data_IF_430382609988
#
_entry.id   IF_430382609988
#
_cell.length_a   1.000
_cell.length_b   1.000
_cell.length_c   1.000
_cell.angle_alpha   90.00
_cell.angle_beta   90.00
_cell.angle_gamma   90.00
#
_symmetry.space_group_name_H-M   'P 1'
#
loop_
_entity.id
_entity.type
_entity.pdbx_description
1 polymer ?
#
# COMPACT_ATOMS: atom_id res chain seq x y z
N UNK A 1 -56.29 -31.95 20.75
CA UNK A 1 -56.06 -31.25 19.68
C UNK A 1 -56.11 -29.61 19.83
N UNK A 2 -55.30 -29.06 18.73
CA UNK A 2 -55.44 -27.46 18.53
C UNK A 2 -54.40 -26.75 20.02
N UNK A 3 -53.77 -26.31 20.39
CA UNK A 3 -52.77 -25.67 20.45
C UNK A 3 -52.52 -24.28 19.66
N UNK A 4 -52.67 -23.65 19.22
CA UNK A 4 -52.07 -23.24 17.98
C UNK A 4 -51.40 -21.33 18.48
N UNK A 5 -49.74 -21.91 17.97
CA UNK A 5 -48.99 -21.19 17.74
C UNK A 5 -49.40 -20.34 17.75
N UNK A 6 -49.59 -19.17 17.99
CA UNK A 6 -48.92 -17.23 17.90
C UNK A 6 -48.23 -17.17 18.16
N UNK A 7 -46.86 -17.04 17.06
CA UNK A 7 -45.65 -16.81 16.83
C UNK A 7 -46.10 -16.04 15.83
N UNK A 8 -46.99 -14.66 16.30
CA UNK A 8 -46.86 -13.46 14.99
C UNK A 8 -45.32 -13.08 14.22
N UNK A 9 -45.65 -13.56 12.33
CA UNK A 9 -44.88 -12.55 12.19
C UNK A 9 -44.29 -11.41 12.03
N UNK A 10 -43.26 -10.84 12.98
CA UNK A 10 -42.47 -9.78 13.37
C UNK A 10 -42.72 -8.95 12.00
N UNK A 11 -43.16 -7.72 11.40
CA UNK A 11 -42.51 -7.60 10.21
C UNK A 11 -41.55 -7.10 10.13
N UNK A 12 -40.26 -6.87 9.25
CA UNK A 12 -39.35 -6.18 9.13
C UNK A 12 -39.18 -4.29 9.84
N UNK A 13 -40.30 -4.02 9.43
CA UNK A 13 -40.38 -2.57 9.86
C UNK A 13 -41.20 -2.56 11.42
N UNK A 14 -41.70 -3.02 12.27
CA UNK A 14 -41.59 -2.83 13.49
C UNK A 14 -40.83 -3.96 14.42
N UNK A 15 -39.84 -4.52 13.10
CA UNK A 15 -38.48 -4.84 14.36
C UNK A 15 -37.63 -3.67 14.28
N UNK A 16 -37.79 -3.17 13.02
CA UNK A 16 -36.86 -2.03 12.87
C UNK A 16 -37.18 -0.64 14.38
N UNK A 17 -38.28 -0.56 14.18
CA UNK A 17 -38.89 0.79 14.95
C UNK A 17 -38.72 0.18 16.81
N UNK A 18 -38.82 -1.45 17.09
CA UNK A 18 -38.23 -1.50 18.27
C UNK A 18 -36.55 -1.31 18.78
N UNK A 19 -35.70 -1.64 17.26
CA UNK A 19 -34.66 -1.70 17.48
C UNK A 19 -34.06 -0.06 17.94
N UNK A 20 -34.70 0.66 16.69
CA UNK A 20 -34.40 2.01 17.14
C UNK A 20 -34.80 2.63 18.82
N UNK A 21 -36.11 2.27 18.93
CA UNK A 21 -36.39 2.97 20.43
C UNK A 21 -35.28 2.08 21.78
N UNK A 22 -35.37 0.65 21.43
CA UNK A 22 -34.18 0.00 22.07
C UNK A 22 -32.79 0.39 22.96
N UNK A 23 -32.06 1.18 21.15
CA UNK A 23 -30.67 2.06 21.24
C UNK A 23 -30.60 2.98 21.02
N UNK A 24 -30.65 3.92 21.62
CA UNK A 24 -31.09 5.50 21.07
C UNK A 24 -29.70 5.85 20.65
N UNK A 25 -28.75 5.28 20.31
CA UNK A 25 -27.50 5.58 19.31
C UNK A 25 -27.39 4.80 18.08
N UNK A 26 -28.18 3.74 17.99
CA UNK A 26 -29.14 3.83 16.92
C UNK A 26 -29.56 4.46 15.84
N UNK A 27 -30.64 5.24 16.72
CA UNK A 27 -31.32 5.69 16.10
C UNK A 27 -30.06 6.86 15.74
N UNK A 28 -29.34 7.96 16.64
CA UNK A 28 -28.73 8.76 16.28
C UNK A 28 -27.59 8.52 15.03
N UNK A 29 -27.27 7.49 14.95
CA UNK A 29 -26.40 6.40 13.98
C UNK A 29 -26.99 6.03 12.72
N UNK A 30 -28.33 6.40 12.48
CA UNK A 30 -29.49 6.27 11.52
C UNK A 30 -29.49 7.36 10.97
N UNK A 31 -29.46 8.58 11.57
CA UNK A 31 -29.47 9.74 11.49
C UNK A 31 -28.82 10.55 10.17
N UNK A 32 -29.01 10.37 8.68
CA UNK A 32 -28.19 10.70 8.09
C UNK A 32 -27.34 12.31 8.25
N UNK A 33 -25.88 11.91 8.67
CA UNK A 33 -25.26 13.07 9.19
C UNK A 33 -25.79 14.45 8.07
N UNK A 34 -25.43 15.64 8.64
CA UNK A 34 -26.20 17.08 8.13
C UNK A 34 -24.77 17.60 7.33
N UNK A 35 -24.02 16.48 7.00
CA UNK A 35 -22.74 17.07 6.42
C UNK A 35 -22.74 16.76 5.24
N UNK A 36 -22.35 17.64 3.97
CA UNK A 36 -22.17 17.24 2.72
C UNK A 36 -21.31 15.89 2.34
N UNK A 37 -22.24 15.02 1.94
CA UNK A 37 -21.48 13.20 1.71
C UNK A 37 -19.92 13.59 0.75
N UNK A 38 -19.23 13.94 1.01
CA UNK A 38 -18.10 13.85 0.42
C UNK A 38 -17.92 12.49 -1.03
N UNK A 39 -18.34 11.89 -0.89
CA UNK A 39 -18.59 10.97 -1.83
C UNK A 39 -19.63 11.19 -3.02
N UNK A 40 -20.26 12.56 -2.77
CA UNK A 40 -21.23 12.81 -3.38
C UNK A 40 -20.67 13.83 -4.85
N UNK A 41 -19.33 14.15 -4.84
CA UNK A 41 -19.21 15.45 -5.68
C UNK A 41 -19.72 15.41 -6.78
N UNK A 42 -20.22 15.75 -7.04
CA UNK A 42 -21.44 16.24 -8.63
C UNK A 42 -20.62 17.30 -9.41
N UNK A 43 -19.80 16.75 -9.98
CA UNK A 43 -18.60 17.74 -11.07
C UNK A 43 -19.87 17.82 -12.37
N UNK A 44 -19.88 18.83 -12.19
CA UNK A 44 -20.94 19.41 -13.65
C UNK A 44 -19.74 19.85 -14.73
N UNK A 45 -19.48 19.39 -15.24
CA UNK A 45 -18.47 19.23 -17.04
C UNK A 45 -19.44 20.20 -17.83
N UNK A 46 -19.17 21.21 -18.21
CA UNK A 46 -19.37 22.03 -19.62
C UNK A 46 -18.96 21.45 -20.51
N UNK A 47 -19.49 21.11 -22.02
CA UNK A 47 -18.97 20.57 -22.95
C UNK A 47 -18.04 21.03 -23.71
N UNK A 48 -17.30 22.42 -23.22
CA UNK A 48 -16.10 22.16 -23.68
C UNK A 48 -15.33 22.05 -22.27
N UNK A 49 -14.93 21.49 -21.58
CA UNK A 49 -14.44 20.77 -20.36
C UNK A 49 -14.16 19.72 -20.89
N UNK A 50 -15.50 18.58 -21.20
CA UNK A 50 -15.66 17.27 -21.97
C UNK A 50 -14.56 17.60 -22.92
N UNK A 51 -14.71 18.35 -24.30
CA UNK A 51 -13.95 18.03 -25.53
C UNK A 51 -12.39 18.57 -25.52
N UNK A 52 -11.88 19.29 -24.09
CA UNK A 52 -10.55 19.24 -23.47
C UNK A 52 -9.87 18.31 -22.49
N UNK A 53 -10.98 17.58 -21.91
CA UNK A 53 -10.47 16.15 -21.19
C UNK A 53 -10.22 15.01 -21.83
N UNK A 54 -11.10 14.99 -22.76
CA UNK A 54 -11.01 14.26 -24.13
C UNK A 54 -9.56 14.43 -25.57
N UNK A 55 -9.56 15.75 -25.91
CA UNK A 55 -8.10 15.36 -26.49
C UNK A 55 -7.14 15.43 -25.77
N UNK A 56 -6.74 16.25 -24.47
CA UNK A 56 -5.43 16.21 -23.85
C UNK A 56 -5.25 14.95 -23.15
N UNK A 57 -6.47 14.12 -22.87
CA UNK A 57 -6.57 12.86 -22.41
C UNK A 57 -5.73 11.71 -23.65
N UNK A 58 -6.30 11.94 -24.30
CA UNK A 58 -6.08 11.19 -25.59
C UNK A 58 -4.48 11.45 -26.24
N UNK A 59 -3.89 12.78 -26.20
CA UNK A 59 -2.32 12.89 -25.99
C UNK A 59 -1.71 12.33 -24.61
N UNK A 60 -2.02 13.02 -23.95
CA UNK A 60 -1.25 13.11 -22.85
C UNK A 60 -1.30 11.58 -22.09
N UNK A 61 -2.25 10.65 -22.02
CA UNK A 61 -2.43 9.24 -21.43
C UNK A 61 -1.07 8.46 -22.21
N UNK A 62 -0.86 8.24 -23.49
CA UNK A 62 -0.14 7.47 -24.25
C UNK A 62 1.11 7.92 -23.84
N UNK A 63 1.73 9.00 -23.59
CA UNK A 63 2.99 9.87 -23.74
C UNK A 63 3.03 9.34 -22.06
N UNK A 64 2.33 9.45 -21.03
CA UNK A 64 2.58 9.04 -19.31
C UNK A 64 2.72 7.48 -19.71
N UNK A 65 2.22 6.76 -20.15
CA UNK A 65 2.17 5.51 -20.60
C UNK A 65 3.94 5.41 -20.61
N UNK A 66 4.10 5.82 -21.88
CA UNK A 66 5.25 5.87 -22.78
C UNK A 66 6.59 6.26 -21.72
N UNK A 67 6.63 7.23 -20.74
CA UNK A 67 7.37 8.21 -19.92
C UNK A 67 7.67 6.94 -18.81
N UNK A 68 6.71 6.55 -18.61
CA UNK A 68 6.38 5.36 -17.15
C UNK A 68 7.14 4.00 -17.69
N UNK A 69 6.95 3.29 -18.85
CA UNK A 69 7.50 2.33 -19.36
C UNK A 69 9.31 2.76 -19.36
N UNK A 70 9.49 3.91 -19.86
CA UNK A 70 10.70 4.21 -19.91
C UNK A 70 11.68 4.20 -18.93
N UNK A 71 10.83 4.97 -17.68
CA UNK A 71 10.90 5.12 -16.26
C UNK A 71 11.41 3.90 -15.87
N UNK A 72 10.63 2.52 -16.03
CA UNK A 72 10.59 1.34 -15.64
C UNK A 72 11.56 0.44 -15.95
N UNK A 73 12.09 0.79 -17.30
CA UNK A 73 12.99 0.11 -18.18
C UNK A 73 14.38 0.59 -17.81
N UNK A 74 14.72 1.89 -17.48
CA UNK A 74 15.58 2.31 -17.28
C UNK A 74 16.03 2.23 -15.29
N UNK A 75 15.06 2.65 -14.67
CA UNK A 75 15.08 2.07 -12.99
C UNK A 75 15.45 0.32 -12.72
N UNK A 76 15.06 -0.88 -13.53
CA UNK A 76 15.47 -2.22 -14.24
C UNK A 76 16.70 -1.96 -14.34
N UNK A 77 17.37 -1.91 -15.54
CA UNK A 77 18.47 -2.18 -15.95
C UNK A 77 19.84 -1.34 -15.03
N UNK A 78 19.50 -0.25 -14.23
CA UNK A 78 20.05 0.30 -13.26
C UNK A 78 20.55 -0.22 -11.70
N UNK A 79 19.37 -0.94 -11.71
CA UNK A 79 19.04 -1.75 -10.35
C UNK A 79 19.91 -3.00 -10.53
N UNK A 80 19.66 -3.63 -11.77
CA UNK A 80 20.56 -4.75 -12.02
C UNK A 80 22.10 -4.58 -12.02
N UNK A 81 22.80 -3.35 -12.42
CA UNK A 81 23.67 -2.83 -12.51
C UNK A 81 24.19 -3.06 -10.85
N UNK A 82 22.98 -1.93 -10.09
CA UNK A 82 24.01 -1.83 -8.60
C UNK A 82 23.72 -3.16 -7.62
N UNK A 83 22.90 -4.40 -8.49
CA UNK A 83 23.50 -5.98 -7.81
C UNK A 83 23.85 -6.70 -8.54
N UNK A 84 25.14 -5.94 -9.13
CA UNK A 84 26.19 -7.33 -10.11
C UNK A 84 26.99 -7.63 -8.98
N UNK A 85 27.09 -9.02 -8.58
CA UNK A 85 27.70 -9.86 -7.32
C UNK A 85 26.85 -9.89 -5.95
N UNK A 86 26.00 -9.16 -6.29
CA UNK A 86 25.53 -9.07 -5.18
C UNK A 86 24.11 -10.29 -5.08
N UNK A 87 24.54 -11.24 -4.14
CA UNK A 87 23.90 -12.52 -3.90
C UNK A 87 22.83 -12.36 -2.48
N UNK A 88 21.40 -13.10 -2.22
CA UNK A 88 20.71 -12.34 -1.30
C UNK A 88 21.60 -13.41 0.06
N UNK A 89 22.46 -13.37 0.97
CA UNK A 89 22.85 -13.99 1.99
C UNK A 89 21.55 -13.97 3.09
N UNK A 90 21.86 -15.54 3.67
CA UNK A 90 21.19 -15.73 4.90
C UNK A 90 21.17 -14.48 5.88
N UNK A 91 22.35 -13.86 6.15
CA UNK A 91 22.31 -12.70 6.96
C UNK A 91 22.61 -11.59 6.01
N UNK A 92 22.02 -10.40 5.43
CA UNK A 92 22.12 -9.75 4.67
C UNK A 92 22.94 -8.11 5.54
N UNK A 93 23.47 -7.78 4.94
CA UNK A 93 23.94 -6.51 5.67
C UNK A 93 23.22 -4.87 4.81
N UNK A 94 23.08 -3.82 5.68
CA UNK A 94 22.37 -2.64 5.02
C UNK A 94 22.88 -2.14 3.66
N UNK A 95 22.54 -1.63 2.64
CA UNK A 95 23.60 -1.23 1.57
C UNK A 95 24.14 -0.10 1.82
N UNK A 96 25.40 0.29 1.50
CA UNK A 96 26.36 0.75 1.25
C UNK A 96 27.17 1.33 0.52
N UNK A 97 27.62 2.41 0.08
CA UNK A 97 28.50 3.12 -0.83
C UNK A 97 27.75 3.41 -1.96
N UNK A 98 27.97 2.80 -3.32
CA UNK A 98 27.02 2.68 -4.17
C UNK A 98 25.80 2.14 -4.67
N UNK A 99 25.94 1.12 -3.93
CA UNK A 99 24.66 0.44 -4.25
C UNK A 99 23.54 1.36 -3.22
N UNK A 100 23.81 1.80 -1.98
CA UNK A 100 22.97 3.18 -1.38
C UNK A 100 23.29 4.26 -2.52
N UNK A 101 23.36 4.82 -2.84
CA UNK A 101 23.26 6.00 -3.75
C UNK A 101 22.28 5.64 -4.29
N UNK A 102 22.53 4.54 -5.12
CA UNK A 102 21.63 3.80 -5.93
C UNK A 102 20.26 3.51 -5.70
N UNK A 103 19.90 3.16 -4.44
CA UNK A 103 18.68 3.15 -3.69
C UNK A 103 18.44 4.75 -3.33
N UNK A 104 18.84 6.18 -3.33
CA UNK A 104 18.39 7.43 -3.57
C UNK A 104 18.42 7.33 -4.70
N UNK A 105 18.82 7.00 -5.87
CA UNK A 105 18.31 7.37 -7.55
C UNK A 105 17.13 6.70 -7.64
N UNK A 106 16.49 5.55 -7.08
CA UNK A 106 15.51 4.89 -7.53
C UNK A 106 14.24 5.35 -6.53
N UNK A 107 14.54 5.75 -5.53
CA UNK A 107 13.75 6.66 -4.89
C UNK A 107 13.55 8.22 -5.74
N UNK A 108 14.06 8.84 -6.32
CA UNK A 108 13.87 9.97 -7.28
C UNK A 108 13.25 9.50 -8.23
N UNK A 109 13.85 8.22 -8.53
CA UNK A 109 12.54 7.94 -9.88
C UNK A 109 10.88 7.55 -9.54
N UNK A 110 10.65 6.92 -8.61
CA UNK A 110 9.94 6.95 -7.97
C UNK A 110 8.44 8.03 -7.77
N UNK A 111 10.11 8.88 -6.98
CA UNK A 111 8.94 10.60 -7.19
C UNK A 111 8.71 11.16 -8.21
N UNK A 112 9.41 10.68 -9.41
CA UNK A 112 9.35 11.17 -10.83
C UNK A 112 8.09 10.59 -11.34
N UNK A 113 8.16 9.34 -11.36
CA UNK A 113 6.80 8.64 -11.63
C UNK A 113 4.99 9.08 -11.08
N UNK A 114 5.59 9.50 -10.29
CA UNK A 114 4.12 10.00 -9.05
C UNK A 114 3.93 11.66 -9.31
N UNK A 115 4.93 12.35 -10.00
CA UNK A 115 4.59 13.49 -11.13
C UNK A 115 3.74 13.43 -12.43
N UNK A 116 4.58 12.38 -13.05
CA UNK A 116 3.97 11.92 -14.48
C UNK A 116 2.49 11.82 -14.39
N UNK A 117 2.17 10.78 -13.20
CA UNK A 117 0.70 10.41 -12.66
C UNK A 117 0.35 11.49 -12.44
N UNK A 118 0.50 12.69 -11.87
CA UNK A 118 -0.68 13.76 -11.34
C UNK A 118 -0.08 14.07 -9.94
N UNK A 119 0.36 13.13 -9.46
CA UNK A 119 0.51 13.56 -7.90
C UNK A 119 1.94 14.06 -7.45
N UNK A 120 1.55 15.61 -8.14
CA UNK A 120 2.73 16.70 -7.54
C UNK A 120 2.86 16.74 -6.13
N UNK A 121 2.05 16.97 -5.46
CA UNK A 121 1.65 17.25 -3.84
C UNK A 121 0.66 16.53 -3.03
N UNK A 122 1.28 15.35 -2.46
CA UNK A 122 0.44 14.69 -1.49
C UNK A 122 0.25 15.35 0.20
N UNK A 123 -0.46 15.59 0.54
CA UNK A 123 -0.07 16.37 1.91
C UNK A 123 0.02 15.55 2.82
N UNK A 124 0.53 15.40 3.45
CA UNK A 124 1.30 14.36 4.74
C UNK A 124 0.72 14.87 6.41
N UNK A 125 -0.37 13.96 6.33
CA UNK A 125 -0.51 14.90 8.43
C UNK A 125 0.39 13.76 9.55
N UNK A 126 0.87 14.62 10.06
CA UNK A 126 1.56 14.58 11.15
C UNK A 126 3.22 14.54 10.81
N UNK A 127 3.90 13.89 11.84
CA UNK A 127 5.44 13.85 11.17
C UNK A 127 5.84 12.86 12.08
N UNK A 128 6.38 11.98 10.81
CA UNK A 128 6.84 10.01 11.36
C UNK A 128 8.27 10.62 12.11
N UNK A 129 8.28 9.56 13.11
CA UNK A 129 8.78 9.73 14.65
C UNK A 129 10.65 9.02 13.90
N UNK A 130 11.08 9.47 14.64
CA UNK A 130 13.01 9.46 14.33
C UNK A 130 13.02 7.58 14.18
N UNK A 131 13.95 7.15 13.36
CA UNK A 131 13.77 6.00 13.43
C UNK A 131 14.46 4.98 14.85
N UNK A 132 15.31 5.84 15.27
CA UNK A 132 15.58 5.34 16.80
C UNK A 132 14.39 5.23 17.75
N UNK A 133 13.13 5.92 17.87
CA UNK A 133 11.97 5.54 18.73
C UNK A 133 10.91 4.68 17.61
N UNK A 134 10.74 4.95 16.68
CA UNK A 134 10.03 4.03 15.86
C UNK A 134 10.55 3.35 14.13
N UNK A 135 11.48 2.47 14.18
CA UNK A 135 12.38 1.77 13.26
C UNK A 135 10.96 0.86 12.34
N UNK A 136 10.25 0.86 12.61
CA UNK A 136 8.68 0.21 12.10
C UNK A 136 7.69 1.11 11.54
N UNK A 137 7.66 0.80 10.24
CA UNK A 137 6.25 1.90 9.65
C UNK A 137 5.27 0.62 9.33
N UNK A 138 4.28 1.14 10.00
CA UNK A 138 2.71 0.53 9.60
C UNK A 138 2.65 0.64 8.45
N UNK A 139 1.75 0.08 6.91
CA UNK A 139 1.26 1.08 5.82
C UNK A 139 0.15 -0.01 5.73
N UNK A 140 -0.85 0.85 6.03
CA UNK A 140 -2.64 0.33 5.65
C UNK A 140 -3.27 1.28 4.75
N UNK A 141 -4.50 1.03 4.35
CA UNK A 141 -4.49 -0.24 3.40
C UNK A 141 -3.62 -0.86 2.19
N UNK A 142 -3.28 -1.38 2.04
CA UNK A 142 -2.36 -2.67 1.07
C UNK A 142 -3.37 -2.86 -0.23
N UNK A 143 -3.18 -1.78 -1.55
CA UNK A 143 -4.05 -1.84 -2.13
C UNK A 143 -3.44 -2.12 -3.39
N UNK A 144 -2.29 -1.58 -3.70
CA UNK A 144 -1.25 -2.56 -5.08
C UNK A 144 0.16 -2.18 -4.58
N UNK A 145 1.04 -2.45 -5.31
CA UNK A 145 2.26 -1.80 -5.73
C UNK A 145 2.55 -0.48 -6.19
N UNK A 146 1.44 0.61 -6.62
CA UNK A 146 1.59 1.78 -6.04
C UNK A 146 1.79 2.16 -5.07
N UNK A 147 1.25 1.61 -3.82
CA UNK A 147 1.50 2.16 -2.25
C UNK A 147 3.10 1.98 -2.08
N UNK A 148 3.95 1.25 -2.96
CA UNK A 148 5.78 1.09 -3.24
C UNK A 148 5.99 2.52 -3.83
N UNK A 149 5.01 3.14 -4.54
CA UNK A 149 5.76 4.94 -4.86
C UNK A 149 4.94 5.61 -3.86
N UNK A 150 3.84 5.61 -3.39
CA UNK A 150 3.35 6.17 -2.60
C UNK A 150 4.75 6.67 -1.09
N UNK A 151 5.41 5.44 -0.61
CA UNK A 151 6.21 5.35 0.41
C UNK A 151 7.62 6.06 0.15
N UNK A 152 7.91 6.82 -1.43
CA UNK A 152 8.58 7.77 -1.50
C UNK A 152 8.45 9.10 -0.53
N UNK A 153 7.11 9.07 -0.39
CA UNK A 153 6.18 10.71 -0.11
C UNK A 153 7.24 10.45 1.29
N UNK A 154 7.19 9.38 2.14
CA UNK A 154 8.05 9.39 3.44
C UNK A 154 9.32 9.79 3.32
N UNK A 155 10.01 10.15 2.39
CA UNK A 155 11.31 10.65 2.39
C UNK A 155 12.48 10.44 2.68
N UNK A 156 12.37 9.04 3.02
CA UNK A 156 13.16 8.26 3.63
C UNK A 156 13.28 6.50 3.23
N UNK A 157 14.76 5.63 3.15
CA UNK A 157 14.91 4.40 2.72
C UNK A 157 14.23 4.01 3.49
N UNK A 158 13.54 2.42 3.05
CA UNK A 158 12.97 1.75 3.26
C UNK A 158 13.09 0.53 3.52
N UNK A 159 12.89 -0.88 4.22
CA UNK A 159 12.59 -1.98 3.48
C UNK A 159 11.52 -2.88 3.43
N UNK A 160 10.59 -3.66 2.70
CA UNK A 160 9.52 -3.98 2.61
C UNK A 160 9.45 -5.55 3.36
N UNK A 161 8.72 -5.61 3.90
CA UNK A 161 8.44 -7.28 3.76
C UNK A 161 7.36 -7.71 2.35
N UNK A 162 8.08 -8.80 1.60
CA UNK A 162 7.17 -9.25 0.49
C UNK A 162 7.37 -10.76 0.03
N UNK A 163 6.38 -11.25 -0.99
CA UNK A 163 6.77 -12.57 -1.83
C UNK A 163 8.05 -12.44 -2.06
N UNK A 164 8.62 -13.91 -2.10
CA UNK A 164 9.52 -14.33 -2.98
C UNK A 164 9.44 -14.04 -4.30
N UNK A 165 8.09 -14.18 -4.97
CA UNK A 165 7.78 -14.19 -6.36
C UNK A 165 7.90 -12.98 -6.99
N UNK A 166 7.57 -11.82 -5.84
CA UNK A 166 7.75 -10.26 -6.52
C UNK A 166 9.07 -10.05 -7.10
N UNK A 167 10.33 -10.44 -6.13
CA UNK A 167 11.68 -10.23 -7.32
C UNK A 167 11.63 -11.09 -8.34
N UNK A 168 10.84 -12.12 -9.45
CA UNK A 168 11.14 -12.22 -10.43
C UNK A 168 10.31 -11.72 -11.65
N UNK A 169 9.63 -10.82 -11.13
CA UNK A 169 8.84 -9.87 -11.99
C UNK A 169 10.09 -9.24 -13.02
N UNK A 170 9.47 -9.35 -14.35
CA UNK A 170 10.84 -8.97 -15.24
C UNK A 170 11.40 -7.25 -15.00
N UNK A 171 10.46 -6.32 -14.95
CA UNK A 171 11.06 -4.85 -14.64
C UNK A 171 10.92 -4.53 -13.39
N UNK A 172 9.90 -5.31 -12.55
CA UNK A 172 9.80 -4.53 -10.93
C UNK A 172 10.87 -5.52 -10.09
N UNK A 173 10.75 -6.68 -9.99
CA UNK A 173 11.87 -7.68 -9.53
C UNK A 173 13.47 -7.22 -9.02
N UNK A 174 13.71 -6.56 -9.85
CA UNK A 174 15.66 -5.86 -9.19
C UNK A 174 15.02 -4.39 -8.49
N UNK A 175 14.53 -3.91 -8.97
CA UNK A 175 13.58 -2.91 -8.22
C UNK A 175 13.78 -2.78 -6.55
N UNK A 176 12.82 -4.05 -6.76
CA UNK A 176 12.44 -4.70 -5.51
C UNK A 176 13.71 -5.47 -4.42
N UNK A 177 14.31 -5.84 -5.10
CA UNK A 177 15.81 -6.33 -4.57
C UNK A 177 16.37 -5.43 -4.07
N UNK A 178 16.53 -4.00 -4.24
CA UNK A 178 17.27 -2.98 -4.26
C UNK A 178 16.74 -2.13 -3.20
N UNK A 179 15.71 -2.49 -2.55
CA UNK A 179 14.93 -1.91 -1.11
C UNK A 179 15.16 -2.94 0.04
N UNK A 180 16.18 -4.00 -0.46
CA UNK A 180 16.71 -5.45 0.26
C UNK A 180 15.38 -5.71 1.07
N UNK A 181 14.28 -6.34 0.51
CA UNK A 181 12.72 -6.85 1.11
C UNK A 181 13.00 -8.47 2.01
N UNK A 182 12.29 -8.26 3.52
CA UNK A 182 12.46 -9.06 3.34
C UNK A 182 11.47 -10.79 3.07
N UNK A 183 12.07 -11.01 2.56
CA UNK A 183 11.02 -12.14 1.84
C UNK A 183 10.41 -13.49 2.57
N UNK A 184 8.92 -13.52 2.39
CA UNK A 184 8.61 -14.95 3.04
C UNK A 184 8.33 -15.77 1.77
N UNK A 185 8.47 -16.78 1.78
CA UNK A 185 8.72 -18.02 1.15
C UNK A 185 7.65 -18.88 1.41
N UNK A 186 6.51 -19.55 1.26
CA UNK A 186 5.56 -20.00 1.98
C UNK A 186 5.88 -21.01 1.61
N UNK A 187 6.26 -22.00 0.66
CA UNK A 187 6.41 -23.59 0.95
C UNK A 187 7.48 -23.59 1.86
N UNK A 188 8.47 -23.45 2.39
CA UNK A 188 9.18 -23.45 3.66
C UNK A 188 8.60 -23.04 5.09
N UNK A 189 8.36 -24.01 5.97
CA UNK A 189 7.82 -24.17 6.99
C UNK A 189 8.41 -22.77 8.05
N UNK A 190 9.47 -22.93 7.79
CA UNK A 190 10.38 -22.09 8.59
C UNK A 190 10.70 -20.53 8.18
N UNK A 191 10.14 -20.41 7.30
CA UNK A 191 10.52 -18.72 6.38
C UNK A 191 9.80 -17.74 7.31
N UNK A 192 8.63 -18.16 8.02
CA UNK A 192 7.63 -17.29 8.95
C UNK A 192 8.76 -16.56 10.18
N UNK A 193 9.22 -17.71 10.89
CA UNK A 193 10.00 -17.72 12.26
C UNK A 193 11.36 -16.94 11.65
N UNK A 194 11.83 -17.38 10.43
CA UNK A 194 13.40 -16.43 10.40
C UNK A 194 13.04 -14.92 9.61
N UNK A 195 11.57 -14.72 9.58
CA UNK A 195 11.34 -13.44 9.06
C UNK A 195 11.27 -12.83 10.37
N UNK A 196 10.61 -13.19 11.34
CA UNK A 196 10.46 -12.40 12.57
C UNK A 196 12.05 -11.99 13.37
N UNK A 197 12.68 -12.96 13.23
CA UNK A 197 14.16 -13.08 13.65
C UNK A 197 15.15 -12.23 12.96
N UNK A 198 14.88 -11.72 11.68
CA UNK A 198 15.36 -10.45 10.71
C UNK A 198 15.10 -9.27 10.89
N UNK A 199 13.04 -9.38 11.36
CA UNK A 199 13.06 -8.01 12.02
C UNK A 199 13.32 -7.53 12.89
N UNK A 200 13.22 -8.49 13.93
CA UNK A 200 14.35 -8.00 15.76
C UNK A 200 15.53 -7.45 15.15
N UNK A 201 16.15 -8.18 14.09
CA UNK A 201 17.55 -7.78 14.18
C UNK A 201 17.72 -6.16 13.08
N UNK A 202 17.12 -6.36 12.49
CA UNK A 202 16.91 -5.05 11.84
C UNK A 202 16.59 -3.54 12.18
N UNK A 203 15.07 -4.22 13.24
CA UNK A 203 14.89 -3.22 14.08
C UNK A 203 16.22 -2.54 15.37
N UNK A 204 17.07 -3.25 15.62
CA UNK A 204 17.78 -3.14 16.49
C UNK A 204 19.20 -2.58 15.70
N UNK A 205 19.34 -3.07 14.93
CA UNK A 205 20.62 -2.65 14.06
C UNK A 205 20.60 -1.29 12.91
N UNK A 206 21.51 -1.00 11.83
CA UNK A 206 21.56 0.45 11.53
C UNK A 206 20.63 0.17 10.14
N UNK A 207 19.67 -0.25 10.26
CA UNK A 207 18.55 -0.53 8.85
C UNK A 207 17.68 0.71 8.46
N UNK A 208 18.00 1.03 6.86
CA UNK A 208 16.28 1.63 6.77
C UNK A 208 15.25 1.11 7.03
N UNK A 209 14.48 1.68 7.34
CA UNK A 209 13.17 1.89 8.02
C UNK A 209 12.75 0.41 7.83
N UNK A 210 11.93 -0.63 8.24
CA UNK A 210 11.05 -1.31 7.80
C UNK A 210 9.99 -1.53 7.49
N UNK A 211 8.78 -0.91 6.68
CA UNK A 211 7.61 -1.31 6.00
C UNK A 211 6.88 -2.55 6.57
N UNK A 212 5.85 -2.27 7.28
CA UNK A 212 5.01 -4.04 7.48
C UNK A 212 3.89 -3.41 6.83
N UNK A 213 2.94 -4.15 5.68
CA UNK A 213 1.58 -4.01 5.25
C UNK A 213 0.90 -5.04 6.68
N UNK A 214 0.52 -4.78 7.44
CA UNK A 214 -0.44 -5.75 8.49
C UNK A 214 -1.67 -6.05 7.31
N UNK A 215 -1.79 -5.90 6.57
CA UNK A 215 -3.10 -7.32 5.92
C UNK A 215 -2.47 -8.27 4.88
N UNK A 216 -1.15 -8.39 4.94
CA UNK A 216 -0.56 -9.47 4.17
C UNK A 216 -0.63 -9.82 3.09
N UNK A 217 -1.07 -9.23 2.06
CA UNK A 217 -1.68 -9.15 0.59
C UNK A 217 -2.43 -8.20 0.65
N UNK A 218 -2.32 -7.98 -1.14
CA UNK A 218 -2.81 -6.50 -1.76
C UNK A 218 -4.56 -7.07 -1.05
N UNK A 219 -5.09 -6.64 -0.48
CA UNK A 219 -6.65 -6.43 -0.37
C UNK A 219 -7.58 -6.43 -0.89
N UNK A 220 -7.51 -7.67 -1.55
CA UNK A 220 -9.05 -8.37 -1.90
C UNK A 220 -10.10 -8.48 -0.18
N UNK A 221 -10.97 -8.10 0.16
CA UNK A 221 -11.70 -7.54 1.60
C UNK A 221 -11.66 -8.92 2.69
N UNK A 222 -10.62 -9.95 2.23
CA UNK A 222 -11.00 -11.18 2.83
C UNK A 222 -9.69 -11.89 3.57
N UNK A 223 -8.20 -11.51 3.21
CA UNK A 223 -7.58 -11.89 4.15
C UNK A 223 -6.73 -11.13 5.07
N UNK A 224 -7.12 -10.83 6.28
CA UNK A 224 -6.76 -10.53 7.35
C UNK A 224 -5.78 -11.88 7.98
N UNK A 225 -4.58 -12.21 7.16
CA UNK A 225 -4.04 -13.61 8.15
C UNK A 225 -2.41 -13.17 8.26
N UNK A 226 -2.44 -12.03 9.13
CA UNK A 226 -0.59 -12.16 9.63
C UNK A 226 -0.86 -12.17 11.16
N UNK A 227 -2.16 -11.61 11.65
CA UNK A 227 -1.95 -11.17 12.76
C UNK A 227 -2.91 -12.13 13.91
N UNK A 228 -3.46 -13.59 13.39
CA UNK A 228 -3.95 -14.02 14.41
C UNK A 228 -2.67 -15.48 14.75
N UNK A 229 -2.53 -14.94 16.07
CA UNK A 229 -1.61 -15.89 17.16
C UNK A 229 -2.48 -16.99 17.71
#
# INVERSE_FOLDING_TARGET
MEEMDTRGTMNLRDLEANIKTLIPDIALAAEKPNHPNPFSSKFEFTTWDKVQLYTIGLILIPLRLIITFISFLFASLFAKICLIGYTPSDSPEPFTGFRRVGQYLLWGVARFLLFVYGFWYIPTKGRLSDIKHAPVVVVAPHTSLMDGLLLSTLRTLFSAVGRHENNQIFLIGSILQMIQPLTVNRTQKNSKQRVVKEIDRRVKGNWPRLVIFPEGNNSNFLSTQFFTF
#
